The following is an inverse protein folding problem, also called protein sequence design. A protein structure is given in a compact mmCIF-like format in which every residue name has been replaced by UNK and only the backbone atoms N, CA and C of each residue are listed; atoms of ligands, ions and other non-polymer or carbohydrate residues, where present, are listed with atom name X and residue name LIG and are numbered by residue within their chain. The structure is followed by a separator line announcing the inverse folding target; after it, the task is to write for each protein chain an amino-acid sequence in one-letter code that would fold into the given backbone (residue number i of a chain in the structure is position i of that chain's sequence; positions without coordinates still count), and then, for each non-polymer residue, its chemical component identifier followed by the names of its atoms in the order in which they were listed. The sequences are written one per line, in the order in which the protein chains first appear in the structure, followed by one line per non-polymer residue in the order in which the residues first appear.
data_IF_011915119765
#
_entry.id   IF_011915119765
#
_cell.length_a   1.000
_cell.length_b   1.000
_cell.length_c   1.000
_cell.angle_alpha   90.00
_cell.angle_beta   90.00
_cell.angle_gamma   90.00
#
_symmetry.space_group_name_H-M   'P 1'
#
loop_
_entity.id
_entity.type
_entity.pdbx_description
1 polymer ?
#
# COMPACT_ATOMS: atom_id res chain seq x y z
N UNK A 1 19.25 46.40 58.31
CA UNK A 1 19.72 44.93 58.63
C UNK A 1 18.85 44.38 57.36
N UNK A 2 19.06 43.69 56.46
CA UNK A 2 18.70 43.65 55.02
C UNK A 2 18.29 41.98 54.73
N UNK A 3 16.28 41.73 55.08
CA UNK A 3 15.95 40.25 54.44
C UNK A 3 16.47 39.61 53.17
N UNK A 4 16.88 39.12 52.81
CA UNK A 4 17.16 38.31 51.67
C UNK A 4 16.00 37.33 51.46
N UNK A 5 15.24 37.98 50.31
CA UNK A 5 13.95 37.12 49.38
C UNK A 5 14.90 35.93 49.21
N UNK A 6 13.97 34.85 49.15
CA UNK A 6 14.63 33.55 48.79
C UNK A 6 14.07 33.53 47.48
N UNK A 7 13.96 33.54 45.84
CA UNK A 7 13.65 33.40 45.08
C UNK A 7 13.12 31.93 44.62
N UNK A 8 11.78 31.22 45.17
CA UNK A 8 11.78 29.85 44.63
C UNK A 8 11.08 29.63 43.06
N UNK A 9 12.75 29.29 42.35
CA UNK A 9 12.77 28.83 40.70
C UNK A 9 11.42 27.54 40.62
N UNK A 10 10.68 27.73 40.36
CA UNK A 10 9.25 26.11 40.05
C UNK A 10 10.22 25.46 38.69
N UNK A 11 10.42 24.80 39.45
CA UNK A 11 10.68 23.17 37.94
C UNK A 11 9.90 23.05 37.45
N UNK A 12 9.94 23.72 36.08
CA UNK A 12 8.96 23.11 35.23
C UNK A 12 9.39 21.52 34.59
N UNK A 13 9.11 20.69 35.33
CA UNK A 13 8.91 18.83 34.83
C UNK A 13 8.03 19.13 34.07
N UNK A 14 8.00 19.15 32.61
CA UNK A 14 6.75 18.48 31.82
C UNK A 14 7.25 17.93 29.64
N UNK A 15 8.04 17.76 29.79
CA UNK A 15 8.05 17.89 28.24
C UNK A 15 7.54 15.93 27.55
N UNK A 16 8.19 14.99 28.31
CA UNK A 16 7.86 14.00 27.94
C UNK A 16 6.47 13.03 27.95
N UNK A 17 5.97 13.99 28.71
CA UNK A 17 4.31 12.75 29.27
C UNK A 17 3.39 13.35 27.87
N UNK A 18 3.70 14.62 28.08
CA UNK A 18 2.45 15.42 26.88
C UNK A 18 2.83 14.73 25.52
N UNK A 19 4.11 15.00 24.84
CA UNK A 19 4.57 14.34 23.82
C UNK A 19 4.07 12.87 23.59
N UNK A 20 4.70 11.88 24.48
CA UNK A 20 3.91 10.49 24.15
C UNK A 20 2.46 10.07 24.28
N UNK A 21 1.40 11.34 24.64
CA UNK A 21 0.10 11.31 25.15
C UNK A 21 -0.27 11.77 23.32
N UNK A 22 0.38 12.70 22.94
CA UNK A 22 0.18 13.14 21.93
C UNK A 22 0.22 12.43 20.59
N UNK A 23 1.27 11.43 20.59
CA UNK A 23 1.56 10.45 19.52
C UNK A 23 0.71 9.56 19.63
N UNK A 24 0.27 9.40 20.52
CA UNK A 24 -0.72 8.20 20.95
C UNK A 24 -1.84 8.59 20.51
N UNK A 25 -2.72 9.33 20.89
CA UNK A 25 -4.25 9.96 20.26
C UNK A 25 -4.15 9.95 19.07
N UNK A 26 -2.93 10.43 17.97
CA UNK A 26 -2.49 10.95 16.72
C UNK A 26 -2.74 9.39 16.42
N UNK A 27 -1.49 8.65 16.92
CA UNK A 27 -2.03 6.72 16.11
C UNK A 27 -3.10 5.94 16.44
N UNK A 28 -4.11 6.70 17.33
CA UNK A 28 -5.18 5.95 17.31
C UNK A 28 -6.34 6.39 16.41
N UNK A 29 -6.36 7.88 16.21
CA UNK A 29 -7.07 8.11 15.29
C UNK A 29 -6.76 7.57 13.48
N UNK A 30 -5.39 7.78 12.97
CA UNK A 30 -5.08 6.97 11.97
C UNK A 30 -5.55 5.75 12.13
N UNK A 31 -5.67 4.71 12.93
CA UNK A 31 -5.79 3.44 12.79
C UNK A 31 -7.09 3.27 12.80
N UNK A 32 -8.17 3.90 13.87
CA UNK A 32 -9.55 4.14 13.44
C UNK A 32 -9.93 4.57 12.43
N UNK A 33 -9.37 5.67 12.00
CA UNK A 33 -10.11 5.88 10.88
C UNK A 33 -9.47 5.65 9.18
N UNK A 34 -8.35 4.83 9.59
CA UNK A 34 -8.00 3.50 8.45
C UNK A 34 -9.10 2.82 8.08
N UNK A 35 -9.71 1.82 9.45
CA UNK A 35 -10.62 0.85 9.49
C UNK A 35 -12.27 1.36 8.63
N UNK A 36 -12.38 2.28 9.00
CA UNK A 36 -13.99 2.72 8.93
C UNK A 36 -13.82 3.62 7.66
N UNK A 37 -12.69 4.01 6.94
CA UNK A 37 -12.65 4.37 5.65
C UNK A 37 -12.53 3.17 4.23
N UNK A 38 -11.79 2.14 5.01
CA UNK A 38 -11.50 1.08 4.23
C UNK A 38 -12.87 0.07 3.78
N UNK A 39 -14.20 0.30 5.08
CA UNK A 39 -15.18 -0.07 5.38
C UNK A 39 -16.48 0.87 4.26
N UNK A 40 -16.63 2.17 4.38
CA UNK A 40 -17.14 2.86 4.52
C UNK A 40 -16.96 3.95 3.63
N UNK A 41 -15.89 3.95 2.61
CA UNK A 41 -15.44 5.32 2.40
C UNK A 41 -15.33 6.77 3.40
N UNK A 42 -14.87 7.81 2.27
CA UNK A 42 -14.52 8.41 3.08
C UNK A 42 -15.87 9.77 3.78
N UNK A 43 -17.04 9.28 2.93
CA UNK A 43 -18.20 10.13 2.96
C UNK A 43 -19.15 9.57 4.12
N UNK A 44 -18.76 7.76 4.49
CA UNK A 44 -19.93 7.00 5.31
C UNK A 44 -19.61 7.16 6.79
N UNK A 45 -19.00 7.91 7.50
CA UNK A 45 -18.98 8.56 8.91
C UNK A 45 -18.92 9.97 8.75
N UNK A 46 -19.12 10.51 10.28
CA UNK A 46 -18.87 11.65 10.59
C UNK A 46 -17.79 11.95 11.49
N UNK A 47 -17.02 13.06 11.62
CA UNK A 47 -16.13 13.27 12.57
C UNK A 47 -16.42 13.23 14.03
N UNK A 48 -17.02 13.31 14.03
CA UNK A 48 -17.69 12.76 15.73
C UNK A 48 -18.14 11.23 16.04
N UNK A 49 -18.46 9.98 15.26
CA UNK A 49 -18.75 8.89 14.96
C UNK A 49 -17.04 8.47 14.75
N UNK A 50 -16.41 9.46 14.26
CA UNK A 50 -14.60 8.72 14.39
C UNK A 50 -14.01 9.16 15.17
N UNK A 51 -14.03 10.61 15.80
CA UNK A 51 -13.80 10.51 17.25
C UNK A 51 -14.16 9.70 18.12
N UNK A 52 -15.37 9.53 18.69
CA UNK A 52 -16.17 8.48 19.44
C UNK A 52 -15.61 6.80 19.35
N UNK A 53 -15.07 6.26 18.04
CA UNK A 53 -14.68 5.21 17.99
C UNK A 53 -13.00 5.13 18.35
N UNK A 54 -12.32 6.26 18.07
CA UNK A 54 -11.15 6.37 18.37
C UNK A 54 -10.78 6.33 19.97
N UNK A 55 -11.79 6.94 20.37
CA UNK A 55 -11.74 7.08 22.06
C UNK A 55 -11.53 8.64 22.33
N UNK A 56 -11.39 9.43 21.43
CA UNK A 56 -10.72 11.05 21.86
C UNK A 56 -11.89 11.96 21.47
N UNK A 57 -11.46 13.40 22.12
CA UNK A 57 -11.81 14.21 21.85
C UNK A 57 -12.04 14.92 20.55
N UNK A 58 -13.29 14.91 19.81
CA UNK A 58 -13.93 15.93 18.85
C UNK A 58 -13.02 16.39 17.61
N UNK A 59 -12.66 17.46 18.46
CA UNK A 59 -11.48 18.54 18.62
C UNK A 59 -10.12 17.89 17.99
N UNK A 60 -9.62 16.09 18.22
CA UNK A 60 -8.88 16.07 17.78
C UNK A 60 -8.04 16.09 16.54
N UNK A 61 -9.71 16.04 15.60
CA UNK A 61 -9.44 15.99 14.55
C UNK A 61 -8.91 16.76 13.46
N UNK A 62 -9.19 17.87 14.31
CA UNK A 62 -9.03 19.21 13.57
C UNK A 62 -7.58 19.67 14.14
N UNK A 63 -7.37 19.46 15.58
CA UNK A 63 -6.19 19.96 15.90
C UNK A 63 -4.83 19.04 15.42
N UNK A 64 -4.90 17.56 15.28
CA UNK A 64 -4.10 17.13 14.61
C UNK A 64 -3.78 16.74 13.07
N UNK A 65 -4.53 17.28 12.54
CA UNK A 65 -5.22 17.04 10.69
C UNK A 65 -5.30 17.97 10.01
N UNK A 66 -5.91 19.03 10.79
CA UNK A 66 -6.93 20.11 10.18
C UNK A 66 -8.22 19.73 9.51
N UNK A 67 -8.67 18.50 8.91
CA UNK A 67 -9.52 18.06 8.22
C UNK A 67 -9.52 16.87 8.29
N UNK A 68 -10.64 15.64 8.15
CA UNK A 68 -11.41 14.30 7.53
C UNK A 68 -10.49 14.08 6.87
N UNK A 69 -10.47 15.06 5.69
CA UNK A 69 -9.81 14.98 4.08
C UNK A 69 -8.27 14.69 4.26
N UNK A 70 -7.65 15.88 5.43
CA UNK A 70 -6.08 15.61 5.60
C UNK A 70 -6.11 14.44 6.47
N UNK A 71 -6.61 13.75 7.16
CA UNK A 71 -6.68 12.25 8.25
C UNK A 71 -6.89 11.47 7.00
N UNK A 72 -7.56 11.50 5.98
CA UNK A 72 -7.74 10.50 5.03
C UNK A 72 -6.75 10.52 4.06
N UNK A 73 -5.76 11.83 4.02
CA UNK A 73 -4.49 11.69 3.10
C UNK A 73 -2.96 11.06 4.09
N UNK A 74 -3.13 11.30 4.97
CA UNK A 74 -2.65 10.84 6.42
C UNK A 74 -2.57 9.58 6.61
N UNK A 75 -3.90 8.49 6.61
CA UNK A 75 -4.11 7.41 5.90
C UNK A 75 -3.46 6.67 5.04
N UNK A 76 -3.57 7.41 3.93
CA UNK A 76 -2.79 6.81 2.25
C UNK A 76 -1.67 7.18 2.29
N UNK A 77 -0.88 8.20 3.14
CA UNK A 77 0.32 8.04 3.52
C UNK A 77 1.38 6.66 3.81
N UNK A 78 0.84 6.67 4.85
CA UNK A 78 0.75 5.12 5.70
C UNK A 78 0.98 3.67 4.85
N UNK A 79 -0.39 3.98 3.77
CA UNK A 79 -0.25 2.65 3.03
C UNK A 79 1.19 3.06 1.75
N UNK A 80 1.12 4.21 1.71
CA UNK A 80 1.92 4.43 0.42
C UNK A 80 3.86 4.03 0.82
N UNK A 81 3.65 3.87 1.85
CA UNK A 81 4.81 3.90 3.15
C UNK A 81 5.23 2.71 2.81
N UNK A 82 4.08 1.91 3.62
CA UNK A 82 4.29 0.43 3.77
C UNK A 82 4.63 -0.58 2.17
N UNK A 83 3.70 0.11 1.29
CA UNK A 83 3.85 0.06 -0.09
C UNK A 83 5.56 0.09 -0.28
N UNK A 84 5.83 1.04 -0.32
CA UNK A 84 7.10 1.55 -1.00
C UNK A 84 8.73 0.73 0.00
N UNK A 85 8.77 0.57 1.30
CA UNK A 85 9.44 -0.32 1.99
C UNK A 85 9.29 -1.91 1.67
N UNK A 86 8.00 -2.15 1.38
CA UNK A 86 7.73 -3.69 1.30
C UNK A 86 7.91 -4.30 -0.37
N UNK A 87 7.84 -3.20 -1.37
CA UNK A 87 7.69 -3.76 -2.49
C UNK A 87 8.22 -2.86 -3.64
N UNK A 88 8.72 -1.42 -3.44
CA UNK A 88 9.45 -1.05 -4.27
C UNK A 88 10.86 -1.06 -3.60
N UNK A 89 12.24 -1.39 -4.49
CA UNK A 89 13.09 -1.38 -4.13
C UNK A 89 14.10 -0.08 -3.28
N UNK A 90 14.83 -0.19 -2.38
CA UNK A 90 15.37 1.45 -2.05
C UNK A 90 16.38 1.08 -3.58
N UNK A 91 16.34 3.14 -3.56
CA UNK A 91 17.14 3.45 -4.63
C UNK A 91 18.81 2.90 -4.80
N UNK A 92 19.57 2.45 -5.52
CA UNK A 92 20.65 1.66 -5.44
C UNK A 92 20.37 -0.10 -5.29
N UNK A 93 19.43 -0.59 -4.56
CA UNK A 93 19.04 -2.02 -4.54
C UNK A 93 17.98 -2.69 -5.28
N UNK A 94 17.87 -2.16 -6.34
CA UNK A 94 17.12 -3.12 -7.12
C UNK A 94 16.43 -3.31 -8.19
N UNK A 95 17.45 -4.20 -9.36
CA UNK A 95 17.43 -4.80 -10.03
C UNK A 95 17.51 -6.36 -9.52
N UNK A 96 16.51 -7.50 -9.54
CA UNK A 96 17.39 -9.23 -10.18
C UNK A 96 18.51 -9.18 -10.50
N UNK A 97 19.63 -9.15 -10.31
CA UNK A 97 21.04 -9.50 -10.97
C UNK A 97 20.48 -10.45 -12.17
N UNK A 98 19.34 -10.91 -12.72
CA UNK A 98 19.56 -12.28 -14.09
C UNK A 98 20.02 -11.30 -15.30
N UNK A 99 20.77 -11.34 -16.02
CA UNK A 99 21.33 -10.74 -17.63
C UNK A 99 19.58 -11.28 -18.03
N UNK A 100 19.04 -11.93 -17.60
CA UNK A 100 17.81 -12.43 -18.51
C UNK A 100 16.35 -11.30 -17.98
N UNK A 101 15.72 -10.23 -19.21
CA UNK A 101 14.70 -10.06 -18.17
C UNK A 101 13.46 -10.11 -18.27
N UNK A 102 12.97 -11.57 -19.01
CA UNK A 102 11.81 -12.32 -18.91
C UNK A 102 12.15 -13.11 -17.44
N UNK A 103 13.22 -13.38 -16.80
CA UNK A 103 13.40 -13.97 -15.15
C UNK A 103 13.15 -12.55 -14.11
N UNK A 104 13.05 -11.39 -14.70
CA UNK A 104 13.35 -10.02 -14.15
C UNK A 104 11.70 -10.11 -13.54
N UNK A 105 11.11 -10.20 -15.07
CA UNK A 105 9.61 -9.75 -14.91
C UNK A 105 8.96 -11.27 -13.75
N UNK A 106 9.43 -12.35 -14.33
CA UNK A 106 9.05 -13.49 -13.11
C UNK A 106 8.81 -12.97 -11.46
N UNK A 107 10.17 -12.75 -11.00
CA UNK A 107 10.70 -12.25 -10.01
C UNK A 107 9.98 -11.10 -9.70
N UNK A 108 9.66 -9.79 -10.35
CA UNK A 108 8.89 -8.87 -9.76
C UNK A 108 7.76 -8.74 -9.29
N UNK A 109 6.69 -9.55 -10.82
CA UNK A 109 5.45 -9.77 -10.56
C UNK A 109 5.26 -10.74 -9.24
N UNK A 110 6.24 -12.34 -8.73
CA UNK A 110 6.25 -12.79 -7.68
C UNK A 110 6.33 -11.90 -6.79
N UNK A 111 7.18 -11.44 -6.24
CA UNK A 111 7.04 -10.20 -4.99
C UNK A 111 5.72 -9.70 -5.20
N UNK A 112 5.54 -8.96 -5.98
CA UNK A 112 4.16 -8.33 -5.93
C UNK A 112 3.17 -9.20 -5.65
N UNK A 113 3.18 -10.44 -6.04
CA UNK A 113 1.46 -11.26 -5.61
C UNK A 113 2.42 -11.53 -4.22
N UNK A 114 3.40 -12.00 -3.36
CA UNK A 114 3.68 -12.09 -1.86
C UNK A 114 3.13 -10.77 -1.27
N UNK A 115 3.67 -9.71 -1.69
CA UNK A 115 3.35 -8.90 -0.79
C UNK A 115 1.28 -8.45 -0.84
N UNK A 116 0.77 -8.62 -2.12
CA UNK A 116 -0.70 -8.77 -1.86
C UNK A 116 -1.47 -9.70 -1.25
N UNK A 117 -0.44 -10.87 -1.12
CA UNK A 117 -1.88 -12.20 -0.67
C UNK A 117 -0.48 -12.45 0.78
N UNK A 118 0.55 -12.17 0.81
CA UNK A 118 1.23 -12.32 2.33
C UNK A 118 0.74 -11.68 3.41
N UNK A 119 1.25 -11.37 4.23
CA UNK A 119 1.51 -10.80 5.70
C UNK A 119 2.16 -9.12 5.57
N UNK A 120 2.36 -8.65 4.60
CA UNK A 120 3.04 -7.51 4.61
C UNK A 120 2.27 -6.17 4.26
N UNK A 121 0.79 -6.44 4.01
CA UNK A 121 0.07 -6.09 3.77
C UNK A 121 -1.01 -6.13 4.52
N UNK A 122 -1.93 -5.28 5.38
CA UNK A 122 -2.94 -5.49 6.04
C UNK A 122 -4.30 -5.51 5.04
N UNK A 123 -5.59 -6.41 5.77
CA UNK A 123 -6.37 -6.17 4.90
C UNK A 123 -7.30 -5.14 4.77
N UNK A 124 -7.66 -3.86 5.76
CA UNK A 124 -7.71 -2.45 5.68
C UNK A 124 -6.40 -1.84 4.32
N UNK A 125 -4.95 -1.92 4.65
CA UNK A 125 -4.63 -1.24 3.59
C UNK A 125 -5.48 -1.85 2.47
N UNK A 126 -4.92 -2.59 2.04
CA UNK A 126 -5.38 -3.40 0.55
C UNK A 126 -6.84 -3.01 0.14
N UNK A 127 -7.88 -2.87 1.18
CA UNK A 127 -8.69 -2.55 0.81
C UNK A 127 -8.66 -0.87 0.53
N UNK A 128 -8.29 0.06 0.80
CA UNK A 128 -8.24 1.05 1.33
C UNK A 128 -7.76 1.75 -0.47
N UNK A 129 -6.76 1.18 -0.94
CA UNK A 129 -6.16 0.80 -2.42
C UNK A 129 -6.83 0.58 -3.05
N UNK A 130 -7.87 -0.82 -2.81
CA UNK A 130 -8.70 -1.39 -4.43
C UNK A 130 -10.20 -0.27 -3.83
N UNK A 131 -10.12 0.28 -2.74
CA UNK A 131 -11.26 1.57 -3.32
C UNK A 131 -10.64 2.76 -4.19
N UNK A 132 -9.92 3.50 -4.05
CA UNK A 132 -8.80 4.48 -4.48
C UNK A 132 -9.04 4.10 -6.15
N UNK A 133 -8.39 2.69 -6.47
CA UNK A 133 -8.59 1.85 -7.72
C UNK A 133 -9.63 1.72 -8.39
N UNK A 134 -10.75 1.58 -8.00
CA UNK A 134 -12.08 1.16 -8.44
C UNK A 134 -12.57 2.58 -8.27
N UNK A 135 -13.23 3.53 -7.47
CA UNK A 135 -13.48 5.06 -7.04
C UNK A 135 -12.20 5.86 -7.19
N UNK A 136 -11.72 6.59 -8.00
CA UNK A 136 -10.51 7.47 -7.76
C UNK A 136 -11.14 8.67 -7.28
N UNK A 137 -10.57 9.46 -6.20
CA UNK A 137 -10.78 10.29 -5.30
C UNK A 137 -9.35 11.25 -5.49
N UNK A 138 -9.44 12.06 -4.59
CA UNK A 138 -8.40 13.47 -4.65
C UNK A 138 -7.42 13.07 -3.94
N UNK A 139 -7.08 11.84 -3.52
CA UNK A 139 -5.41 11.22 -3.22
C UNK A 139 -5.36 10.13 -4.28
N UNK A 140 -6.00 9.44 -5.19
CA UNK A 140 -5.30 8.87 -6.39
C UNK A 140 -4.25 9.23 -7.52
N UNK A 141 -4.42 10.44 -7.29
CA UNK A 141 -2.88 11.08 -8.62
C UNK A 141 -1.74 10.89 -7.50
N UNK A 142 -1.63 10.61 -5.87
CA UNK A 142 -0.59 10.72 -5.04
C UNK A 142 -0.65 9.68 -4.92
N UNK A 143 -1.24 8.15 -4.95
CA UNK A 143 -1.04 6.48 -4.92
C UNK A 143 -0.20 6.05 -6.83
N UNK A 144 -0.87 6.89 -7.68
CA UNK A 144 -0.40 6.73 -8.72
C UNK A 144 1.15 7.16 -9.03
N UNK A 145 1.65 8.04 -8.96
CA UNK A 145 2.69 8.89 -8.92
C UNK A 145 3.71 8.16 -7.75
N UNK A 146 3.22 7.45 -6.74
CA UNK A 146 4.30 7.00 -6.12
C UNK A 146 4.30 5.80 -5.64
N UNK A 147 3.34 4.90 -6.22
CA UNK A 147 3.25 3.01 -6.24
C UNK A 147 3.06 2.49 -7.71
N UNK A 148 1.90 2.92 -8.18
CA UNK A 148 1.55 2.24 -9.50
C UNK A 148 2.31 2.89 -10.58
N UNK A 149 2.69 4.20 -11.08
CA UNK A 149 2.85 4.30 -11.98
C UNK A 149 4.57 4.21 -12.05
N UNK A 150 5.87 4.01 -11.04
CA UNK A 150 6.89 3.27 -10.92
C UNK A 150 7.13 1.98 -11.22
N UNK A 151 6.19 1.10 -10.37
CA UNK A 151 5.76 -0.36 -10.83
C UNK A 151 5.68 -0.41 -12.11
N UNK A 152 4.19 -0.20 -12.71
CA UNK A 152 4.08 -0.06 -14.32
C UNK A 152 4.93 0.21 -14.95
N UNK A 153 6.22 1.01 -14.98
CA UNK A 153 7.66 1.84 -15.93
C UNK A 153 8.77 0.40 -15.56
N UNK A 154 8.44 0.04 -14.27
CA UNK A 154 9.79 -1.12 -13.91
C UNK A 154 9.35 -1.96 -14.97
N UNK A 155 7.84 -2.53 -14.92
CA UNK A 155 7.73 -3.92 -15.88
C UNK A 155 7.66 -3.79 -17.10
N UNK A 156 7.06 -2.67 -17.82
CA UNK A 156 7.10 -1.95 -18.75
C UNK A 156 8.64 -1.72 -19.82
N UNK A 157 9.82 -1.46 -19.33
CA UNK A 157 10.96 -1.69 -19.32
C UNK A 157 11.35 -3.40 -19.74
N UNK A 158 11.25 -4.26 -18.87
CA UNK A 158 11.40 -5.78 -18.52
C UNK A 158 10.61 -5.84 -19.69
N UNK A 159 9.72 -5.70 -19.80
CA UNK A 159 8.55 -6.38 -21.04
C UNK A 159 9.43 -5.76 -22.32
N UNK A 160 9.61 -4.60 -22.43
CA UNK A 160 10.05 -3.79 -23.61
C UNK A 160 11.44 -4.89 -24.01
N UNK A 161 12.20 -5.39 -23.05
CA UNK A 161 13.68 -5.99 -23.47
C UNK A 161 13.27 -7.24 -23.93
N UNK A 162 12.94 -7.88 -23.26
CA UNK A 162 12.15 -8.89 -23.71
C UNK A 162 11.75 -9.32 -25.16
N UNK A 163 10.55 -8.32 -25.40
CA UNK A 163 9.89 -8.39 -26.42
C UNK A 163 10.57 -7.33 -27.89
N UNK A 164 11.70 -6.74 -27.85
CA UNK A 164 12.05 -5.70 -28.25
C UNK A 164 11.40 -4.15 -29.02
N UNK A 165 10.24 -4.23 -28.02
CA UNK A 165 9.14 -2.94 -28.67
C UNK A 165 9.62 -2.16 -27.81
N UNK A 166 8.86 -0.59 -27.86
CA UNK A 166 9.04 0.20 -27.42
C UNK A 166 8.13 0.10 -25.64
N UNK A 167 9.18 0.68 -24.83
CA UNK A 167 8.03 0.73 -23.41
C UNK A 167 6.65 1.25 -23.13
N UNK A 168 6.76 2.43 -23.64
CA UNK A 168 5.42 3.31 -23.70
C UNK A 168 4.97 2.59 -24.98
N UNK A 169 4.97 1.82 -26.09
CA UNK A 169 3.79 1.51 -27.00
C UNK A 169 2.69 0.74 -26.50
N UNK A 170 0.98 1.31 -26.94
CA UNK A 170 0.29 0.26 -26.61
C UNK A 170 0.44 -1.22 -25.67
N UNK A 171 1.20 -2.02 -26.60
CA UNK A 171 0.91 -3.26 -26.61
C UNK A 171 2.08 -3.51 -25.48
N UNK A 172 3.04 -3.00 -25.06
CA UNK A 172 4.30 -2.74 -23.90
C UNK A 172 3.19 -2.45 -22.71
N UNK A 173 2.52 -1.76 -23.05
CA UNK A 173 1.66 -1.03 -21.85
C UNK A 173 0.48 -1.94 -21.29
N UNK A 174 -0.40 -2.72 -22.95
CA UNK A 174 -1.45 -3.79 -22.50
C UNK A 174 -0.60 -4.77 -21.44
N UNK A 175 0.47 -5.39 -22.15
CA UNK A 175 1.35 -7.04 -21.49
C UNK A 175 1.27 -6.19 -20.41
N UNK A 176 2.16 -4.83 -19.92
CA UNK A 176 2.06 -4.96 -18.10
C UNK A 176 1.44 -4.95 -17.63
N UNK A 177 -0.23 -4.19 -18.17
CA UNK A 177 -0.89 -4.18 -17.71
C UNK A 177 -1.84 -5.82 -16.74
N UNK A 178 -1.77 -6.18 -18.18
CA UNK A 178 -2.36 -8.27 -17.92
C UNK A 178 -1.23 -8.99 -17.15
N UNK A 179 -0.10 -8.66 -16.72
CA UNK A 179 0.92 -9.31 -15.96
C UNK A 179 0.67 -8.77 -14.85
N UNK A 180 0.55 -7.63 -14.23
CA UNK A 180 0.00 -7.08 -12.68
C UNK A 180 -1.60 -7.60 -12.88
N UNK A 181 -2.46 -7.99 -13.64
CA UNK A 181 -3.56 -8.46 -13.14
C UNK A 181 -3.62 -10.16 -12.59
N UNK A 182 -2.47 -10.60 -13.58
CA UNK A 182 -3.04 -12.05 -12.61
C UNK A 182 -2.69 -12.35 -11.40
N UNK A 183 -1.45 -11.26 -10.62
CA UNK A 183 -1.27 -11.67 -8.97
C UNK A 183 -2.78 -10.41 -8.68
N UNK A 184 -3.29 -10.00 -8.98
CA UNK A 184 -3.71 -8.88 -8.55
C UNK A 184 -5.65 -9.70 -7.93
N UNK A 185 -6.19 -10.51 -8.92
CA UNK A 185 -6.91 -11.52 -8.65
C UNK A 185 -7.21 -12.09 -7.95
N UNK A 186 -6.00 -12.66 -7.41
CA UNK A 186 -6.02 -13.59 -6.00
C UNK A 186 -6.10 -12.79 -4.79
N UNK A 187 -5.92 -11.84 -4.80
CA UNK A 187 -6.14 -10.51 -3.51
C UNK A 187 -7.65 -10.10 -3.44
N UNK A 188 -8.36 -9.63 -4.70
CA UNK A 188 -9.76 -9.35 -4.73
C UNK A 188 -10.62 -10.02 -4.83
N UNK A 189 -10.10 -11.28 -5.86
CA UNK A 189 -11.59 -12.71 -5.42
C UNK A 189 -11.12 -13.78 -4.97
N UNK A 190 -10.22 -13.15 -4.26
CA UNK A 190 -9.49 -14.41 -2.76
C UNK A 190 -10.74 -14.83 -2.20
N UNK A 191 -12.14 -14.77 -1.71
CA UNK A 191 -13.12 -15.22 -1.43
C UNK A 191 -13.97 -16.31 -1.90
N UNK A 192 -13.66 -16.10 -3.40
CA UNK A 192 -14.64 -16.80 -4.42
C UNK A 192 -13.65 -18.08 -4.78
N UNK A 193 -12.32 -18.17 -4.51
CA UNK A 193 -11.48 -19.41 -4.95
C UNK A 193 -11.45 -20.11 -3.22
N UNK A 194 -11.72 -19.12 -2.09
CA UNK A 194 -11.39 -20.03 -0.68
C UNK A 194 -13.06 -20.88 -0.93
N UNK A 195 -13.95 -20.06 -1.37
CA UNK A 195 -15.60 -21.31 -1.08
C UNK A 195 -15.29 -22.57 -2.01
N UNK A 196 -14.57 -22.31 -3.91
CA UNK A 196 -14.52 -23.40 -4.41
C UNK A 196 -13.74 -24.39 -3.79
N UNK A 197 -12.44 -23.93 -3.12
CA UNK A 197 -11.56 -24.92 -2.80
C UNK A 197 -12.24 -25.25 -1.21
N UNK A 198 -13.31 -25.09 -0.71
CA UNK A 198 -13.39 -25.48 0.40
C UNK A 198 -12.42 -25.24 1.61
N UNK A 199 -11.72 -24.32 1.36
CA UNK A 199 -10.75 -23.79 2.85
C UNK A 199 -11.09 -22.51 2.99
N UNK A 200 -10.41 -22.58 4.23
CA UNK A 200 -10.93 -20.75 4.96
C UNK A 200 -9.77 -19.47 4.74
N UNK A 201 -8.30 -19.97 4.36
CA UNK A 201 -7.68 -18.76 4.10
C UNK A 201 -6.84 -20.07 2.98
N UNK A 202 -5.91 -18.72 2.58
CA UNK A 202 -4.48 -19.25 1.65
C UNK A 202 -3.59 -20.07 2.62
N UNK A 203 -2.83 -21.40 1.85
CA UNK A 203 -1.70 -21.74 3.11
C UNK A 203 -0.82 -21.61 2.82
N UNK A 204 0.36 -21.85 3.32
CA UNK A 204 1.75 -21.10 2.50
C UNK A 204 2.38 -22.14 1.30
N UNK A 205 1.63 -23.30 0.98
CA UNK A 205 1.79 -24.34 -0.22
C UNK A 205 0.73 -23.62 -1.29
N UNK A 206 -0.59 -23.22 -0.78
CA UNK A 206 -0.82 -23.26 -2.14
C UNK A 206 -0.47 -21.53 -2.46
N UNK A 207 0.10 -20.22 -1.50
CA UNK A 207 0.38 -19.32 -2.06
C UNK A 207 1.86 -19.59 -2.86
N UNK A 208 2.58 -20.79 -2.68
CA UNK A 208 3.77 -21.10 -3.38
C UNK A 208 2.92 -21.98 -5.06
N UNK A 209 2.00 -22.82 -4.68
CA UNK A 209 2.10 -23.18 -6.24
C UNK A 209 0.83 -22.05 -6.93
N UNK A 210 0.46 -21.28 -6.04
CA UNK A 210 -0.25 -20.28 -6.94
C UNK A 210 0.40 -19.55 -7.81
N UNK A 211 1.79 -19.05 -7.05
CA UNK A 211 2.56 -17.83 -7.04
C UNK A 211 3.78 -19.29 -8.95
N UNK A 212 3.64 -20.03 -8.75
CA UNK A 212 4.58 -20.94 -9.34
C UNK A 212 3.64 -20.24 -10.64
N UNK A 213 1.87 -20.96 -10.44
CA UNK A 213 1.42 -20.81 -11.84
C UNK A 213 1.84 -19.30 -12.22
N UNK A 214 1.37 -18.41 -11.61
CA UNK A 214 2.01 -17.06 -12.10
C UNK A 214 3.22 -16.72 -12.79
N UNK A 215 4.04 -17.05 -12.43
CA UNK A 215 5.42 -17.44 -13.16
C UNK A 215 5.31 -18.10 -14.21
N UNK A 216 4.68 -19.35 -14.60
CA UNK A 216 4.59 -19.87 -15.37
C UNK A 216 3.60 -19.58 -16.40
N UNK A 217 2.48 -18.03 -16.12
CA UNK A 217 2.23 -17.82 -17.01
C UNK A 217 2.78 -16.50 -17.74
N UNK A 218 3.69 -16.04 -16.97
CA UNK A 218 4.33 -14.29 -17.41
C UNK A 218 5.14 -14.70 -18.62
N UNK A 219 5.72 -16.46 -18.19
CA UNK A 219 6.65 -16.71 -19.10
C UNK A 219 5.94 -17.45 -20.66
N UNK A 220 4.57 -17.78 -20.86
CA UNK A 220 3.96 -17.85 -21.83
C UNK A 220 3.66 -17.00 -22.19
N UNK A 221 3.04 -15.58 -21.69
CA UNK A 221 2.32 -14.32 -21.92
C UNK A 221 3.54 -13.75 -23.03
N UNK A 222 4.76 -13.59 -22.12
CA UNK A 222 5.65 -13.14 -22.78
C UNK A 222 6.70 -14.01 -24.13
N UNK A 223 6.77 -14.71 -23.91
CA UNK A 223 6.83 -15.60 -25.51
C UNK A 223 5.79 -15.47 -26.55
N UNK A 224 4.55 -15.28 -25.82
CA UNK A 224 3.53 -15.07 -26.97
C UNK A 224 3.73 -13.33 -27.52
N UNK A 225 4.11 -12.85 -27.15
CA UNK A 225 4.43 -11.11 -27.24
C UNK A 225 5.55 -10.86 -28.25
N UNK A 226 6.65 -12.28 -27.58
CA UNK A 226 7.88 -11.82 -28.45
C UNK A 226 7.78 -12.55 -30.07
N UNK A 227 6.62 -13.36 -30.38
CA UNK A 227 6.13 -13.79 -31.68
C UNK A 227 5.61 -13.02 -32.45
N UNK A 228 4.90 -12.31 -31.58
CA UNK A 228 4.09 -11.30 -32.60
C UNK A 228 5.06 -10.09 -33.65
N UNK A 229 5.91 -9.82 -33.64
CA UNK A 229 6.89 -8.93 -34.14
C UNK A 229 6.80 -9.24 -35.57
#
# INVERSE_FOLDING_TARGET
MKGTEAQTVKNRRPAVGKEKTMKNTKAKLLKTAARLFASRGTEGDSNRELAGQAGVNLCAISYYFGSKQKLYEAVIDEVIDTVRQNLLPAPGNGAPAADNPRENVKTVIGRFFDFLCGDKISDVQARLMINEIISPSSVYDKIYQNILEPAHRQISRLAAQETGADENSPQVLILTHTLFGQAVMFRIHKEALLRRMKIKQYTPELLNEIKKHIEENCDAILEQARRQK
#
